data_IF_667613404413
#
_entry.id   IF_667613404413
#
_cell.length_a   1.000
_cell.length_b   1.000
_cell.length_c   1.000
_cell.angle_alpha   90.00
_cell.angle_beta   90.00
_cell.angle_gamma   90.00
#
_symmetry.space_group_name_H-M   'P 1'
#
loop_
_entity.id
_entity.type
_entity.pdbx_description
1 polymer ?
#
# COMPACT_ATOMS: atom_id res chain seq x y z
N UNK A 1 -1.79 7.67 38.96
CA UNK A 1 -1.99 6.84 38.08
C UNK A 1 -1.46 7.31 36.51
N UNK A 2 -0.37 7.51 35.84
CA UNK A 2 -0.08 8.03 34.73
C UNK A 2 -0.28 6.84 33.82
N UNK A 3 -1.09 7.17 32.75
CA UNK A 3 -1.82 6.34 31.40
C UNK A 3 -0.21 6.61 30.58
N UNK A 4 0.92 5.88 30.17
CA UNK A 4 1.50 6.12 29.19
C UNK A 4 0.36 5.62 28.05
N UNK A 5 -0.13 6.60 27.21
CA UNK A 5 -0.14 5.75 26.12
C UNK A 5 0.67 5.69 24.88
N UNK A 6 1.16 4.28 24.90
CA UNK A 6 2.21 3.89 23.90
C UNK A 6 2.20 4.36 22.41
N UNK A 7 2.39 4.81 21.98
CA UNK A 7 2.89 5.34 20.95
C UNK A 7 2.51 4.02 19.78
N UNK A 8 1.15 3.72 18.85
CA UNK A 8 1.14 2.65 18.21
C UNK A 8 2.16 2.58 17.33
N UNK A 9 3.31 1.06 17.24
CA UNK A 9 3.95 1.24 16.04
C UNK A 9 3.79 1.37 15.06
N UNK A 10 5.12 2.18 14.21
CA UNK A 10 4.54 2.35 13.07
C UNK A 10 4.21 1.28 12.27
N UNK A 11 3.15 1.61 11.52
CA UNK A 11 2.90 0.22 11.00
C UNK A 11 3.80 -0.37 9.44
N UNK A 12 4.12 -1.89 9.45
CA UNK A 12 5.04 -2.05 8.38
C UNK A 12 4.55 -2.51 7.00
N UNK A 13 5.19 -1.67 6.21
CA UNK A 13 4.85 -1.77 4.79
C UNK A 13 5.61 -3.31 4.37
N UNK A 14 4.86 -3.85 3.57
CA UNK A 14 5.47 -5.01 2.63
C UNK A 14 6.99 -4.68 1.98
N UNK A 15 7.85 -5.78 2.06
CA UNK A 15 8.83 -5.56 1.03
C UNK A 15 9.05 -5.93 -0.08
N UNK A 16 8.88 -4.50 -1.00
CA UNK A 16 8.79 -4.44 -2.49
C UNK A 16 9.80 -3.11 -2.49
N UNK A 17 10.26 -3.31 -3.95
CA UNK A 17 11.38 -2.26 -5.21
C UNK A 17 9.82 -1.07 -4.81
N UNK A 18 10.77 0.04 -4.71
CA UNK A 18 10.15 1.65 -4.77
C UNK A 18 9.90 2.39 -6.14
N UNK A 19 8.60 2.10 -6.05
CA UNK A 19 7.85 2.54 -7.86
C UNK A 19 7.31 3.62 -7.42
N UNK A 20 7.50 4.28 -8.83
CA UNK A 20 6.69 5.79 -9.15
C UNK A 20 5.19 5.13 -9.77
N UNK A 21 3.89 5.63 -9.16
CA UNK A 21 3.10 5.47 -10.05
C UNK A 21 2.75 5.86 -11.22
N UNK A 22 2.51 5.08 -12.07
CA UNK A 22 2.04 5.71 -14.07
C UNK A 22 1.72 6.85 -13.95
N UNK A 23 0.65 7.31 -13.40
CA UNK A 23 -0.12 7.98 -13.12
C UNK A 23 -0.48 9.31 -11.90
N UNK A 24 -0.48 11.01 -12.12
CA UNK A 24 -0.51 11.23 -11.06
C UNK A 24 -1.51 11.31 -10.16
N UNK A 25 -1.81 10.88 -8.38
CA UNK A 25 -2.54 10.83 -7.42
C UNK A 25 -2.70 11.95 -6.84
N UNK A 26 -4.12 12.05 -6.36
CA UNK A 26 -4.39 13.10 -5.32
C UNK A 26 -3.71 12.53 -3.98
N UNK A 27 -3.79 13.64 -2.66
CA UNK A 27 -3.62 12.98 -1.34
C UNK A 27 -4.13 11.82 -0.89
N UNK A 28 -5.37 11.46 -1.75
CA UNK A 28 -6.34 10.40 -0.41
C UNK A 28 -5.77 9.89 -1.35
N UNK A 29 -5.42 9.62 -2.81
CA UNK A 29 -5.27 8.14 -3.83
C UNK A 29 -4.35 7.69 -2.99
N UNK A 30 -2.71 8.97 -2.56
CA UNK A 30 -1.61 8.00 -2.09
C UNK A 30 -1.81 7.58 -0.67
N UNK A 31 -2.55 8.34 0.11
CA UNK A 31 -3.23 7.69 1.29
C UNK A 31 -3.97 6.38 1.56
N UNK A 32 -4.58 6.26 0.62
CA UNK A 32 -5.34 5.02 -0.37
C UNK A 32 -4.77 3.52 -0.15
N UNK A 33 -3.79 3.89 -1.15
CA UNK A 33 -2.56 3.29 -1.29
C UNK A 33 -1.66 2.26 -0.22
N UNK A 34 -1.10 3.99 0.66
CA UNK A 34 -0.32 3.35 2.19
C UNK A 34 -1.25 2.62 2.85
N UNK A 35 -2.16 2.96 3.14
CA UNK A 35 -3.32 2.20 3.95
C UNK A 35 -3.52 1.17 3.86
N UNK A 36 -3.56 0.95 2.12
CA UNK A 36 -3.87 -0.95 1.91
C UNK A 36 -2.74 -1.20 2.25
N UNK A 37 -1.57 -1.04 1.78
CA UNK A 37 -0.28 -1.42 2.11
C UNK A 37 -0.11 -1.84 3.33
N UNK A 38 -0.52 -1.30 4.68
CA UNK A 38 0.04 -1.19 5.71
C UNK A 38 -0.99 -2.29 6.33
N UNK A 39 -1.88 -2.39 5.66
CA UNK A 39 -3.22 -3.40 6.55
C UNK A 39 -3.15 -4.83 6.14
N UNK A 40 -2.08 -4.63 4.51
CA UNK A 40 -1.57 -6.42 3.90
C UNK A 40 -1.42 -7.36 5.04
N UNK A 41 -0.91 -7.37 6.34
CA UNK A 41 -0.86 -8.33 6.87
C UNK A 41 -2.27 -8.39 7.93
N UNK A 42 -3.42 -7.82 7.95
CA UNK A 42 -4.59 -8.02 8.67
C UNK A 42 -5.14 -8.62 7.89
N UNK A 43 -5.22 -8.81 6.45
CA UNK A 43 -6.13 -8.58 5.57
C UNK A 43 -5.79 -9.92 4.55
N UNK A 44 -6.85 -11.00 4.72
CA UNK A 44 -6.30 -12.55 3.69
C UNK A 44 -6.06 -12.41 2.39
N UNK A 45 -5.36 -13.19 1.88
CA UNK A 45 -4.62 -12.89 0.48
C UNK A 45 -6.22 -12.70 -0.38
N UNK A 46 -6.89 -13.64 -0.49
CA UNK A 46 -8.33 -13.39 -1.10
C UNK A 46 -9.24 -11.76 -1.03
N UNK A 47 -9.11 -11.02 0.02
CA UNK A 47 -9.38 -9.49 0.31
C UNK A 47 -8.53 -8.73 -0.75
N UNK A 48 -7.34 -9.29 -0.12
CA UNK A 48 -6.24 -8.52 -1.04
C UNK A 48 -5.95 -8.35 -2.34
N UNK A 49 -6.14 -9.73 -2.69
CA UNK A 49 -5.93 -10.12 -4.30
C UNK A 49 -7.39 -8.74 -4.76
N UNK A 50 -8.53 -9.21 -4.33
CA UNK A 50 -10.05 -8.71 -4.86
C UNK A 50 -9.60 -6.80 -4.98
N UNK A 51 -9.18 -6.28 -3.79
CA UNK A 51 -8.70 -4.84 -3.69
C UNK A 51 -7.89 -4.79 -4.90
N UNK A 52 -7.05 -4.98 -4.76
CA UNK A 52 -5.60 -4.99 -5.67
C UNK A 52 -6.33 -5.13 -7.51
N UNK A 53 -6.96 -5.78 -7.71
CA UNK A 53 -7.21 -5.89 -9.36
C UNK A 53 -8.30 -4.59 -9.66
N UNK A 54 -8.69 -4.18 -8.32
CA UNK A 54 -9.84 -3.00 -9.03
C UNK A 54 -9.11 -1.86 -9.69
N UNK A 55 -7.32 -1.99 -9.25
CA UNK A 55 -6.54 -1.11 -9.89
C UNK A 55 -5.93 -1.69 -11.20
N UNK A 56 -5.75 -3.02 -11.02
CA UNK A 56 -5.25 -3.52 -12.10
C UNK A 56 -5.16 -2.81 -13.64
N UNK A 57 -6.69 -2.56 -14.64
CA UNK A 57 -6.47 -1.57 -15.08
C UNK A 57 -5.82 -0.14 -15.84
N UNK A 58 -6.01 0.61 -14.21
CA UNK A 58 -4.92 1.81 -14.01
C UNK A 58 -3.66 1.27 -14.44
N UNK A 59 -2.84 0.85 -13.63
CA UNK A 59 -1.50 0.30 -13.15
C UNK A 59 -1.36 0.00 -14.49
N UNK A 60 -1.86 -0.40 -15.60
CA UNK A 60 -1.43 -1.32 -16.84
C UNK A 60 -0.80 -2.41 -16.43
N UNK A 61 -1.38 -3.54 -15.31
CA UNK A 61 -0.90 -4.71 -15.04
C UNK A 61 -1.92 -5.49 -15.28
N UNK A 62 -1.38 -7.14 -15.39
CA UNK A 62 -2.34 -7.89 -14.63
C UNK A 62 -2.70 -8.12 -13.21
N UNK A 63 -4.03 -8.31 -12.98
CA UNK A 63 -4.64 -8.43 -11.94
C UNK A 63 -3.58 -9.30 -10.81
N UNK A 64 -3.22 -10.42 -11.28
CA UNK A 64 -2.45 -10.85 -10.31
C UNK A 64 -0.89 -10.35 -9.83
N UNK A 65 -0.36 -9.06 -10.70
CA UNK A 65 0.77 -8.27 -10.46
C UNK A 65 0.39 -6.47 -9.73
N UNK A 66 -0.91 -6.88 -9.58
CA UNK A 66 -1.50 -5.79 -9.12
C UNK A 66 -1.30 -5.03 -7.68
N UNK A 67 -1.38 -6.11 -6.94
CA UNK A 67 -0.82 -6.13 -5.70
C UNK A 67 0.70 -5.95 -5.04
N UNK A 68 1.75 -6.33 -6.40
CA UNK A 68 3.44 -6.24 -6.13
C UNK A 68 3.15 -5.12 -6.35
N UNK A 69 2.46 -4.10 -7.80
CA UNK A 69 2.85 -3.28 -7.83
C UNK A 69 2.50 -1.54 -7.16
N UNK A 70 1.26 -2.33 -6.54
CA UNK A 70 0.15 -1.31 -5.21
C UNK A 70 1.43 -1.21 -3.74
N UNK A 71 2.05 -1.98 -3.36
CA UNK A 71 3.18 -2.51 -2.32
C UNK A 71 4.34 -1.36 -3.06
N UNK A 72 4.96 -1.47 -3.96
CA UNK A 72 6.08 -0.89 -5.04
C UNK A 72 6.01 0.80 -4.73
N UNK A 73 4.84 1.23 -5.45
CA UNK A 73 4.17 2.55 -5.29
C UNK A 73 4.10 2.73 -3.52
N UNK A 74 3.46 1.97 -2.52
CA UNK A 74 3.54 2.71 -1.52
C UNK A 74 4.79 2.78 -1.29
N UNK A 75 5.66 2.22 -1.24
CA UNK A 75 6.88 2.29 -0.95
C UNK A 75 7.82 3.88 -1.68
N UNK A 76 7.63 3.96 -2.81
CA UNK A 76 7.81 4.57 -3.62
C UNK A 76 7.10 6.44 -3.19
N UNK A 77 6.35 6.52 -2.38
CA UNK A 77 5.33 7.11 -1.67
C UNK A 77 6.56 7.90 -0.64
N UNK A 78 7.23 7.09 0.10
CA UNK A 78 8.00 7.33 1.83
C UNK A 78 9.27 8.01 1.12
N UNK A 79 9.27 7.83 -0.07
CA UNK A 79 10.66 8.44 -0.46
C UNK A 79 12.20 7.78 -0.60
N UNK A 80 13.18 8.27 -0.61
CA UNK A 80 14.25 7.08 0.03
C UNK A 80 14.91 7.02 1.10
N UNK A 81 14.92 6.09 1.89
CA UNK A 81 15.29 5.32 2.95
C UNK A 81 16.46 5.42 2.62
#
# INVERSE_FOLDING_TARGET
>A
VVYRDNAPAAPELPQAEALRAPFSMSLSEQRALLSFAERTQSLSSARRQELASILAEPLQVPAEQAEQQIHGIARGLLGPT
#
